data_IF_798561422526
#
_entry.id   IF_798561422526
#
_cell.length_a   1.000
_cell.length_b   1.000
_cell.length_c   1.000
_cell.angle_alpha   90.00
_cell.angle_beta   90.00
_cell.angle_gamma   90.00
#
_symmetry.space_group_name_H-M   'P 1'
#
loop_
_entity.id
_entity.type
_entity.pdbx_description
1 polymer ?
#
# COMPACT_ATOMS: atom_id res chain seq x y z
N UNK A 1 8.32 0.01 47.46
CA UNK A 1 9.06 -0.19 46.42
C UNK A 1 9.67 -1.33 46.96
N UNK A 2 10.18 -2.62 45.03
CA UNK A 2 9.15 -3.19 44.51
C UNK A 2 8.68 -4.45 44.89
N UNK A 3 8.19 -5.13 43.87
CA UNK A 3 7.14 -5.97 44.05
C UNK A 3 8.16 -7.33 43.23
N UNK A 4 8.44 -8.51 43.74
CA UNK A 4 9.11 -9.41 44.01
C UNK A 4 8.36 -10.75 42.77
N UNK A 5 9.07 -10.87 41.50
CA UNK A 5 8.49 -12.13 41.14
C UNK A 5 7.12 -11.99 39.86
N UNK A 6 7.03 -11.60 38.96
CA UNK A 6 6.36 -11.96 37.85
C UNK A 6 7.89 -12.92 36.63
N UNK A 7 7.35 -14.23 37.19
CA UNK A 7 7.81 -15.87 36.59
C UNK A 7 7.45 -15.53 35.01
N UNK A 8 8.20 -14.62 34.04
CA UNK A 8 8.12 -14.94 32.98
C UNK A 8 9.03 -16.07 32.18
N UNK A 9 8.25 -17.40 32.68
CA UNK A 9 8.71 -18.34 31.65
C UNK A 9 9.42 -17.85 30.36
N UNK A 10 10.58 -17.94 29.94
CA UNK A 10 11.09 -18.20 28.52
C UNK A 10 10.75 -19.59 28.33
N UNK A 11 10.00 -19.61 27.32
CA UNK A 11 9.39 -21.16 26.35
C UNK A 11 10.72 -21.34 25.72
N UNK A 12 11.55 -22.40 25.46
CA UNK A 12 12.08 -22.34 24.69
C UNK A 12 11.78 -22.55 23.17
N UNK A 13 12.47 -21.78 22.32
CA UNK A 13 12.20 -21.66 21.89
C UNK A 13 12.54 -23.29 20.40
N UNK A 14 11.86 -23.68 20.20
CA UNK A 14 12.11 -25.39 19.84
C UNK A 14 12.97 -24.70 18.10
N UNK A 15 14.45 -25.22 18.30
CA UNK A 15 15.25 -25.10 16.98
C UNK A 15 14.45 -26.16 15.90
N UNK A 16 13.65 -26.09 15.35
CA UNK A 16 13.41 -26.23 13.88
C UNK A 16 14.56 -26.26 13.05
N UNK A 17 15.45 -27.16 13.16
CA UNK A 17 16.70 -27.03 11.60
C UNK A 17 16.27 -27.47 10.15
N UNK A 18 15.17 -26.66 9.76
CA UNK A 18 14.94 -26.12 8.40
C UNK A 18 14.85 -24.31 7.90
N UNK A 19 15.53 -24.31 8.51
CA UNK A 19 16.42 -22.75 7.79
C UNK A 19 16.36 -22.84 6.26
N UNK A 20 15.16 -23.23 5.43
CA UNK A 20 15.25 -22.91 3.89
C UNK A 20 15.49 -21.46 3.79
N UNK A 21 16.48 -20.68 3.77
CA UNK A 21 17.37 -19.32 2.91
C UNK A 21 16.29 -18.57 2.94
N UNK A 22 16.28 -18.23 4.60
CA UNK A 22 15.63 -16.27 4.37
C UNK A 22 16.84 -15.48 4.19
N UNK A 23 17.00 -14.64 3.78
CA UNK A 23 18.12 -14.22 3.62
C UNK A 23 17.61 -12.52 4.55
N UNK A 24 18.97 -13.01 5.64
CA UNK A 24 19.19 -12.26 6.68
C UNK A 24 18.94 -10.46 6.47
N UNK A 25 17.77 -9.88 6.50
CA UNK A 25 17.80 -8.79 6.29
C UNK A 25 18.74 -7.39 7.79
N UNK A 26 19.93 -7.94 7.12
CA UNK A 26 20.94 -6.20 7.43
C UNK A 26 20.08 -5.25 7.35
N UNK A 27 20.15 -4.25 8.04
CA UNK A 27 19.98 -2.99 7.97
C UNK A 27 20.43 -2.25 7.51
N UNK A 28 20.57 -2.38 5.41
CA UNK A 28 21.69 -1.89 4.63
C UNK A 28 21.08 -0.44 4.89
N UNK A 29 21.88 0.86 4.56
CA UNK A 29 21.83 2.15 4.81
C UNK A 29 20.81 2.51 3.42
N UNK A 30 19.66 2.47 3.28
CA UNK A 30 18.82 4.06 2.76
C UNK A 30 18.66 3.91 1.21
N UNK A 31 18.41 2.25 0.71
CA UNK A 31 17.50 2.53 -0.39
C UNK A 31 16.56 1.30 -0.69
N UNK A 32 15.70 1.40 0.14
CA UNK A 32 14.36 0.98 -0.25
C UNK A 32 13.58 1.60 -0.91
N UNK A 33 13.67 1.11 -2.39
CA UNK A 33 13.43 1.39 -3.94
C UNK A 33 12.22 0.34 -3.64
N UNK A 34 11.43 0.78 -3.44
CA UNK A 34 9.80 -0.20 -3.46
C UNK A 34 9.70 -0.60 -4.78
N UNK A 35 10.16 -1.67 -4.83
CA UNK A 35 10.44 -2.47 -6.69
C UNK A 35 8.62 -2.90 -6.47
N UNK A 36 8.61 -1.89 -7.54
CA UNK A 36 6.62 -2.27 -8.25
C UNK A 36 7.05 -3.58 -9.17
N UNK A 37 6.00 -4.21 -8.85
CA UNK A 37 6.10 -5.33 -10.14
C UNK A 37 6.01 -4.67 -11.10
N UNK A 38 6.43 -5.37 -12.10
CA UNK A 38 6.74 -5.39 -13.72
C UNK A 38 5.65 -5.36 -14.44
N UNK A 39 4.81 -5.10 -14.37
CA UNK A 39 3.43 -4.73 -14.45
C UNK A 39 3.85 -3.69 -15.80
N UNK A 40 2.91 -3.90 -16.85
CA UNK A 40 3.04 -2.79 -17.40
C UNK A 40 2.48 -1.78 -17.76
N UNK A 41 2.66 -0.37 -16.82
CA UNK A 41 2.75 0.36 -15.97
C UNK A 41 3.33 1.39 -16.65
N UNK A 42 2.82 2.64 -17.22
CA UNK A 42 3.45 3.54 -18.09
C UNK A 42 4.52 4.39 -17.20
N UNK A 43 5.50 4.94 -17.55
CA UNK A 43 6.48 5.70 -16.72
C UNK A 43 5.92 6.69 -15.97
N UNK A 44 5.07 7.53 -16.12
CA UNK A 44 4.77 8.42 -14.97
C UNK A 44 3.88 8.15 -14.10
N UNK A 45 3.23 6.69 -14.46
CA UNK A 45 2.42 6.22 -13.53
C UNK A 45 3.45 4.97 -12.63
N UNK A 46 4.10 4.58 -12.82
CA UNK A 46 5.67 3.98 -11.86
C UNK A 46 5.74 5.64 -11.26
N UNK A 47 6.77 6.17 -11.73
CA UNK A 47 7.14 7.33 -10.82
C UNK A 47 6.23 7.92 -9.61
N UNK A 48 4.65 7.94 -10.00
CA UNK A 48 3.66 8.68 -8.94
C UNK A 48 3.40 7.75 -7.77
N UNK A 49 3.47 6.13 -8.03
CA UNK A 49 3.39 4.82 -7.37
C UNK A 49 4.61 4.84 -6.34
N UNK A 50 5.95 5.02 -6.83
CA UNK A 50 7.16 5.07 -6.21
C UNK A 50 7.30 5.77 -4.99
N UNK A 51 6.71 6.93 -5.50
CA UNK A 51 7.15 8.39 -4.82
C UNK A 51 5.77 7.91 -3.60
N UNK A 52 4.57 7.54 -3.71
CA UNK A 52 3.74 7.22 -2.55
C UNK A 52 3.84 6.29 -1.97
N UNK A 53 4.21 5.29 -2.50
CA UNK A 53 4.78 4.05 -1.73
C UNK A 53 6.14 3.95 -0.84
N UNK A 54 6.33 4.85 -0.74
CA UNK A 54 7.84 5.14 -0.10
C UNK A 54 7.84 4.53 1.40
N UNK A 55 8.68 4.08 1.87
CA UNK A 55 8.93 3.07 2.72
C UNK A 55 9.42 4.44 4.18
N UNK A 56 10.01 5.04 3.89
CA UNK A 56 10.15 6.02 4.82
C UNK A 56 8.91 7.31 4.25
N UNK A 57 8.51 7.38 5.92
CA UNK A 57 7.42 8.76 5.65
C UNK A 57 7.98 10.38 4.98
N UNK A 58 9.17 10.50 5.18
CA UNK A 58 9.68 12.20 5.62
C UNK A 58 9.89 12.12 4.01
N UNK A 59 10.43 11.15 2.94
CA UNK A 59 9.79 10.82 1.32
C UNK A 59 9.24 10.47 1.04
N UNK A 60 8.06 10.46 1.30
CA UNK A 60 7.05 10.36 1.07
C UNK A 60 6.08 11.23 -0.01
N UNK A 61 5.70 11.55 -1.12
CA UNK A 61 4.64 12.24 -1.55
C UNK A 61 3.55 12.59 -0.75
N UNK A 62 3.29 13.97 -0.08
CA UNK A 62 2.39 14.22 0.88
C UNK A 62 1.36 15.17 0.56
N UNK A 63 1.86 16.37 0.39
CA UNK A 63 1.42 17.83 -0.29
C UNK A 63 0.57 17.20 -1.77
N UNK A 64 -0.53 17.89 -1.97
CA UNK A 64 -1.44 18.39 -3.16
C UNK A 64 -0.51 18.70 -4.31
N UNK A 65 0.20 20.33 -3.87
CA UNK A 65 1.16 21.26 -4.35
C UNK A 65 1.97 19.79 -5.19
N UNK A 66 2.54 18.84 -4.60
CA UNK A 66 3.50 18.07 -5.22
C UNK A 66 2.89 16.97 -6.42
N UNK A 67 1.91 16.47 -5.67
CA UNK A 67 1.20 15.70 -6.43
C UNK A 67 0.79 16.44 -7.83
N UNK A 68 0.35 17.36 -7.98
CA UNK A 68 -0.09 17.96 -9.07
C UNK A 68 0.90 18.25 -9.96
N UNK A 69 2.18 18.00 -9.57
CA UNK A 69 3.42 18.37 -9.96
C UNK A 69 4.09 17.10 -11.20
N UNK A 70 3.37 15.83 -10.66
CA UNK A 70 4.05 14.84 -10.89
C UNK A 70 3.20 14.49 -12.52
N UNK A 71 4.13 14.27 -13.50
CA UNK A 71 4.08 14.04 -15.21
C UNK A 71 2.80 13.08 -15.63
N UNK A 72 2.26 12.44 -14.35
CA UNK A 72 0.80 11.56 -14.54
C UNK A 72 -0.06 12.42 -14.87
N UNK A 73 -0.11 13.55 -13.79
CA UNK A 73 -1.31 14.53 -13.87
C UNK A 73 -1.22 15.10 -15.18
N UNK A 74 -0.25 15.39 -15.73
CA UNK A 74 -0.06 16.82 -17.12
C UNK A 74 -0.81 16.49 -17.70
N UNK A 75 -2.35 17.26 -17.82
CA UNK A 75 -3.18 17.78 -18.30
C UNK A 75 -4.57 17.71 -17.75
N UNK A 76 -4.61 17.45 -16.66
CA UNK A 76 -5.35 16.91 -15.53
C UNK A 76 -5.56 18.22 -14.78
N UNK A 77 -6.79 19.23 -15.04
CA UNK A 77 -7.49 19.77 -14.19
C UNK A 77 -8.41 20.08 -12.95
N UNK A 78 -7.21 19.58 -12.07
CA UNK A 78 -7.86 19.57 -10.65
C UNK A 78 -8.88 20.69 -10.24
N UNK A 79 -8.49 21.95 -10.97
CA UNK A 79 -9.31 22.79 -10.64
C UNK A 79 -10.66 22.84 -11.28
N UNK A 80 -10.69 22.55 -12.45
CA UNK A 80 -12.34 22.00 -13.25
C UNK A 80 -12.87 20.59 -12.27
N UNK A 81 -12.49 19.75 -11.84
CA UNK A 81 -12.89 18.82 -10.90
C UNK A 81 -13.55 19.32 -9.28
N UNK A 82 -12.47 20.17 -8.89
CA UNK A 82 -13.67 21.00 -7.65
C UNK A 82 -14.20 21.80 -8.13
N UNK A 83 -15.34 21.65 -9.20
CA UNK A 83 -15.58 22.94 -9.55
C UNK A 83 -16.93 21.83 -10.47
N UNK A 84 -16.62 20.77 -9.99
CA UNK A 84 -17.60 19.40 -10.65
C UNK A 84 -17.90 19.98 -12.26
N UNK A 85 -16.93 20.60 -13.09
CA UNK A 85 -16.60 20.71 -14.64
C UNK A 85 -16.70 19.65 -15.44
N UNK A 86 -15.95 18.48 -14.34
CA UNK A 86 -15.48 16.84 -15.53
C UNK A 86 -16.79 16.02 -15.43
N UNK A 87 -17.49 15.17 -15.88
CA UNK A 87 -18.03 14.27 -16.41
C UNK A 87 -16.80 12.89 -15.90
N UNK A 88 -17.12 12.54 -14.97
CA UNK A 88 -16.65 11.19 -14.22
C UNK A 88 -16.89 10.38 -14.99
N UNK A 89 -17.99 10.26 -15.93
CA UNK A 89 -18.50 8.79 -16.51
C UNK A 89 -17.03 9.08 -18.29
N UNK A 90 -17.15 10.10 -18.38
CA UNK A 90 -15.97 10.40 -19.40
C UNK A 90 -14.48 10.21 -19.54
N UNK A 91 -14.34 9.98 -18.01
CA UNK A 91 -12.69 9.45 -17.64
C UNK A 91 -12.69 8.15 -17.36
N UNK A 92 -13.56 7.41 -16.96
CA UNK A 92 -13.28 6.16 -16.27
C UNK A 92 -13.92 5.33 -17.66
N UNK A 93 -13.76 4.20 -17.88
CA UNK A 93 -13.81 3.27 -18.50
C UNK A 93 -15.09 2.77 -18.29
N UNK A 94 -16.42 2.34 -19.37
CA UNK A 94 -17.47 1.70 -18.25
C UNK A 94 -17.28 0.80 -17.75
N UNK A 95 -17.72 0.02 -16.62
CA UNK A 95 -17.32 -0.92 -15.66
C UNK A 95 -18.54 -1.87 -16.04
N UNK A 96 -18.27 -3.14 -16.43
CA UNK A 96 -18.90 -3.69 -16.70
C UNK A 96 -20.04 -4.19 -15.24
N UNK A 97 -21.14 -4.06 -15.55
CA UNK A 97 -22.55 -4.05 -14.67
C UNK A 97 -22.79 -5.26 -13.74
N UNK A 98 -21.82 -6.36 -13.93
CA UNK A 98 -22.07 -7.65 -13.54
C UNK A 98 -19.89 -8.10 -13.38
N UNK A 99 -19.60 -7.23 -12.34
CA UNK A 99 -18.62 -7.98 -11.67
C UNK A 99 -19.53 -8.72 -10.39
N UNK A 100 -20.04 -10.15 -10.69
CA UNK A 100 -20.59 -10.85 -9.88
C UNK A 100 -19.00 -11.44 -9.07
N UNK A 101 -18.88 -10.61 -7.59
CA UNK A 101 -17.93 -10.90 -7.27
C UNK A 101 -18.48 -12.12 -6.43
N UNK A 102 -18.21 -13.27 -7.21
CA UNK A 102 -17.51 -14.41 -6.00
C UNK A 102 -16.75 -14.32 -5.12
N UNK A 103 -16.71 -13.48 -4.03
CA UNK A 103 -15.64 -13.87 -2.94
C UNK A 103 -15.96 -14.87 -2.37
N UNK A 104 -15.17 -16.06 -2.99
CA UNK A 104 -15.24 -17.25 -2.34
C UNK A 104 -14.17 -16.76 -0.94
N UNK A 105 -15.01 -16.70 0.33
CA UNK A 105 -14.00 -16.65 1.50
C UNK A 105 -14.69 -15.73 2.21
N UNK A 106 -15.17 -14.48 2.35
CA UNK A 106 -16.15 -13.78 2.80
C UNK A 106 -17.02 -14.39 3.86
N UNK A 107 -16.72 -14.75 5.05
CA UNK A 107 -16.75 -14.92 6.63
C UNK A 107 -18.06 -14.31 7.05
N UNK A 108 -19.28 -14.30 6.64
CA UNK A 108 -20.01 -13.44 6.73
C UNK A 108 -20.26 -13.57 8.61
N UNK A 109 -19.87 -14.23 9.20
CA UNK A 109 -19.94 -15.15 10.45
C UNK A 109 -19.69 -13.52 11.28
N UNK A 110 -19.01 -12.47 11.00
CA UNK A 110 -18.62 -11.25 11.95
C UNK A 110 -20.03 -9.95 11.76
N UNK A 111 -21.25 -10.62 11.13
CA UNK A 111 -22.21 -9.55 10.95
C UNK A 111 -23.47 -9.63 11.78
N UNK A 112 -23.49 -11.14 12.66
CA UNK A 112 -24.51 -11.59 13.21
C UNK A 112 -24.36 -11.31 15.13
N UNK A 113 -23.54 -10.28 15.60
CA UNK A 113 -22.99 -10.25 16.86
C UNK A 113 -23.27 -8.90 16.99
N UNK A 114 -24.60 -8.46 16.45
CA UNK A 114 -25.06 -7.29 17.63
C UNK A 114 -26.25 -7.57 18.22
#
# INVERSE_FOLDING_TARGET
>A
MPIDDLLFQQSPILRDKTLKNYPSAEPDSGQFSTVLPQVGLDGPARDLLQRLLQVKPAQRLRTLRALKNIAFYKGYSFDDVKDRQVNAKQLLPEIPEKLEDDFEGFDESFVTQL
#
